data_IF_774414416294
#
_entry.id   IF_774414416294
#
_cell.length_a   1.000
_cell.length_b   1.000
_cell.length_c   1.000
_cell.angle_alpha   90.00
_cell.angle_beta   90.00
_cell.angle_gamma   90.00
#
_symmetry.space_group_name_H-M   'P 1'
#
loop_
_entity.id
_entity.type
_entity.pdbx_description
1 polymer ?
#
# COMPACT_ATOMS: atom_id res chain seq x y z
N UNK A 1 22.34 41.60 17.10
CA UNK A 1 21.10 40.31 16.29
C UNK A 1 20.13 40.52 17.38
N UNK A 2 18.95 41.38 17.17
CA UNK A 2 18.08 41.50 17.29
C UNK A 2 17.37 39.84 17.45
N UNK A 3 16.06 40.06 18.78
CA UNK A 3 15.29 38.70 18.87
C UNK A 3 14.53 38.13 18.01
N UNK A 4 14.08 39.16 16.63
CA UNK A 4 13.38 38.92 16.00
C UNK A 4 13.99 38.56 14.26
N UNK A 5 15.28 39.10 14.29
CA UNK A 5 16.66 38.37 13.20
C UNK A 5 16.86 36.91 13.63
N UNK A 6 16.74 36.78 15.24
CA UNK A 6 17.35 35.23 15.79
C UNK A 6 15.83 34.48 15.00
N UNK A 7 14.65 35.00 15.31
CA UNK A 7 13.51 33.91 14.65
C UNK A 7 13.37 33.83 12.97
N UNK A 8 13.62 34.76 12.63
CA UNK A 8 13.56 35.02 11.06
C UNK A 8 14.56 34.00 10.95
N UNK A 9 15.87 33.66 11.09
CA UNK A 9 17.16 33.01 10.83
C UNK A 9 16.60 31.45 11.41
N UNK A 10 16.51 31.44 12.19
CA UNK A 10 15.78 29.93 12.91
C UNK A 10 14.42 29.57 11.94
N UNK A 11 13.78 30.40 11.77
CA UNK A 11 12.83 29.97 10.69
C UNK A 11 13.02 29.70 8.91
N UNK A 12 13.94 30.58 8.37
CA UNK A 12 14.49 29.97 7.47
C UNK A 12 15.61 28.82 7.38
N UNK A 13 16.34 28.65 8.61
CA UNK A 13 17.02 27.46 8.51
C UNK A 13 16.11 26.13 8.81
N UNK A 14 14.99 26.35 9.60
CA UNK A 14 14.51 25.01 9.57
C UNK A 14 13.26 25.19 8.14
N UNK A 15 12.84 25.83 7.37
CA UNK A 15 12.57 25.82 6.13
C UNK A 15 13.53 24.94 5.34
N UNK A 16 14.86 25.59 4.97
CA UNK A 16 15.67 24.81 4.19
C UNK A 16 15.73 23.35 4.52
N UNK A 17 16.01 23.12 6.24
CA UNK A 17 16.26 21.49 6.93
C UNK A 17 14.89 21.00 6.01
N UNK A 18 13.65 21.51 5.45
CA UNK A 18 12.42 20.73 5.68
C UNK A 18 12.04 20.90 4.08
N UNK A 19 12.68 21.62 3.17
CA UNK A 19 13.08 21.39 1.80
C UNK A 19 14.16 20.66 0.91
N UNK A 20 15.32 20.37 1.97
CA UNK A 20 15.92 19.17 1.68
C UNK A 20 15.66 17.98 1.58
N UNK A 21 15.24 17.66 2.97
CA UNK A 21 13.92 16.41 3.34
C UNK A 21 12.69 16.04 2.25
N UNK A 22 12.38 17.08 1.88
CA UNK A 22 11.23 17.43 0.60
C UNK A 22 11.55 16.59 -0.39
N UNK A 23 12.86 16.96 -1.02
CA UNK A 23 13.67 16.80 -2.04
C UNK A 23 14.25 15.28 -1.89
N UNK A 24 14.83 14.88 -0.46
CA UNK A 24 15.00 13.92 -0.46
C UNK A 24 13.92 12.81 -0.48
N UNK A 25 12.70 12.93 0.00
CA UNK A 25 11.92 11.65 -0.03
C UNK A 25 11.15 11.61 -1.45
N UNK A 26 11.12 13.03 -2.42
CA UNK A 26 11.30 13.54 -3.95
C UNK A 26 11.71 12.68 -4.93
N UNK A 27 13.08 12.31 -4.74
CA UNK A 27 13.80 11.84 -5.80
C UNK A 27 14.52 10.78 -4.89
N UNK A 28 14.83 10.47 -3.97
CA UNK A 28 15.49 9.26 -3.41
C UNK A 28 14.57 8.00 -3.69
N UNK A 29 15.22 6.80 -4.74
CA UNK A 29 14.58 5.54 -5.09
C UNK A 29 14.55 4.45 -3.73
N UNK A 30 15.32 4.75 -3.08
CA UNK A 30 15.44 4.20 -1.45
C UNK A 30 14.43 4.40 -0.46
N UNK A 31 14.00 5.36 -0.62
CA UNK A 31 12.44 6.06 0.07
C UNK A 31 11.53 5.50 -0.68
N UNK A 32 11.38 6.02 -2.05
CA UNK A 32 10.39 4.91 -2.75
C UNK A 32 9.97 3.34 -2.48
N UNK A 33 11.44 2.60 -2.72
CA UNK A 33 10.89 1.20 -2.00
C UNK A 33 10.35 0.98 -0.63
N UNK A 34 11.02 1.75 0.43
CA UNK A 34 10.52 1.74 1.77
C UNK A 34 9.63 2.80 2.21
N UNK A 35 9.02 3.50 1.19
CA UNK A 35 7.56 4.03 1.17
C UNK A 35 6.52 2.89 1.27
N UNK A 36 5.52 2.17 2.18
CA UNK A 36 4.27 1.61 2.01
C UNK A 36 3.67 2.40 1.26
N UNK A 37 3.44 3.55 1.03
CA UNK A 37 1.91 4.13 0.22
C UNK A 37 2.39 4.40 -1.32
N UNK A 38 1.45 3.71 -2.11
CA UNK A 38 1.57 3.84 -3.64
C UNK A 38 1.33 5.32 -3.88
N UNK A 39 0.56 6.02 -3.15
CA UNK A 39 0.14 7.32 -3.60
C UNK A 39 0.80 8.42 -3.03
N UNK A 40 0.88 10.14 -3.63
CA UNK A 40 1.74 10.66 -3.24
C UNK A 40 0.77 11.39 -1.67
N UNK A 41 1.32 11.75 -1.07
CA UNK A 41 0.83 12.49 0.34
C UNK A 41 1.27 14.24 -0.24
N UNK A 42 -0.20 14.62 0.75
CA UNK A 42 -0.05 16.06 0.36
C UNK A 42 1.37 16.81 0.92
N UNK A 43 2.27 15.90 1.66
CA UNK A 43 3.37 16.27 2.07
C UNK A 43 4.21 16.85 1.57
N UNK A 44 4.43 16.07 0.15
CA UNK A 44 5.34 15.88 -1.01
C UNK A 44 4.76 17.14 -2.27
N UNK A 45 5.57 17.31 -3.21
CA UNK A 45 5.33 18.55 -4.10
C UNK A 45 4.83 16.96 -5.10
N UNK A 46 3.59 17.44 -6.12
CA UNK A 46 3.15 16.69 -6.86
C UNK A 46 4.52 16.18 -8.16
N UNK A 47 4.49 15.04 -8.54
CA UNK A 47 5.88 14.57 -9.04
C UNK A 47 4.77 14.66 -10.86
N UNK A 48 6.03 15.16 -11.21
CA UNK A 48 5.59 15.09 -13.33
C UNK A 48 5.05 13.24 -13.40
N UNK A 49 4.34 13.21 -14.70
CA UNK A 49 4.19 11.97 -15.25
C UNK A 49 5.35 10.89 -15.32
N UNK A 50 6.46 11.59 -15.97
CA UNK A 50 7.45 10.91 -15.78
C UNK A 50 8.47 10.71 -14.72
N UNK A 51 8.41 11.49 -14.00
CA UNK A 51 8.64 10.97 -12.22
C UNK A 51 7.80 9.93 -11.61
N UNK A 52 6.61 10.08 -11.44
CA UNK A 52 5.65 9.16 -11.35
C UNK A 52 5.79 8.03 -12.02
N UNK A 53 6.08 7.76 -13.37
CA UNK A 53 6.11 6.00 -13.93
C UNK A 53 7.48 5.90 -13.57
N UNK A 54 8.51 6.44 -13.59
CA UNK A 54 10.11 6.48 -13.15
C UNK A 54 9.27 5.45 -11.66
N UNK A 55 9.24 6.11 -10.80
CA UNK A 55 8.99 5.58 -9.37
C UNK A 55 8.30 4.12 -9.51
N UNK A 56 6.66 4.41 -10.06
CA UNK A 56 5.99 3.17 -10.44
C UNK A 56 6.70 2.04 -10.51
N UNK A 57 7.91 2.29 -11.67
CA UNK A 57 8.82 1.05 -12.19
C UNK A 57 9.61 0.52 -11.20
N UNK A 58 10.28 1.50 -9.94
CA UNK A 58 10.90 1.25 -9.20
C UNK A 58 10.30 0.39 -8.41
N UNK A 59 9.49 0.98 -7.82
CA UNK A 59 8.09 0.50 -6.91
C UNK A 59 7.79 -1.38 -7.53
N UNK A 60 7.58 -1.79 -8.57
CA UNK A 60 7.15 -2.66 -9.15
C UNK A 60 8.22 -3.93 -9.49
N UNK A 61 9.62 -3.64 -9.21
CA UNK A 61 10.65 -4.24 -9.30
C UNK A 61 10.70 -4.99 -7.89
N UNK A 62 10.18 -4.03 -6.77
CA UNK A 62 10.52 -3.77 -5.06
C UNK A 62 9.03 -5.08 -4.77
N UNK A 63 8.23 -4.85 -5.75
CA UNK A 63 7.12 -5.63 -5.53
C UNK A 63 6.78 -6.96 -4.50
N UNK A 64 5.62 -7.61 -3.85
CA UNK A 64 5.74 -8.69 -3.44
C UNK A 64 5.04 -9.36 -4.67
N UNK A 65 4.72 -8.99 -5.50
CA UNK A 65 4.29 -9.39 -6.95
C UNK A 65 5.55 -9.65 -7.76
N UNK A 66 6.38 -9.12 -7.89
CA UNK A 66 7.73 -9.54 -8.65
C UNK A 66 8.57 -10.60 -7.98
N UNK A 67 8.02 -10.61 -6.52
CA UNK A 67 8.89 -11.76 -5.91
C UNK A 67 8.31 -12.76 -6.21
N UNK A 68 6.70 -13.14 -5.86
CA UNK A 68 6.60 -14.37 -6.39
C UNK A 68 6.78 -14.41 -7.64
N UNK A 69 6.38 -13.62 -8.45
CA UNK A 69 7.49 -14.51 -10.26
C UNK A 69 8.50 -15.03 -10.20
N UNK A 70 9.28 -14.53 -9.45
CA UNK A 70 11.09 -15.17 -9.47
C UNK A 70 10.66 -16.58 -8.52
N UNK A 71 9.93 -16.61 -7.67
CA UNK A 71 9.93 -18.51 -6.97
C UNK A 71 9.46 -19.11 -7.92
N UNK A 72 8.82 -18.50 -8.79
CA UNK A 72 8.60 -19.35 -10.01
C UNK A 72 9.45 -20.12 -10.98
N UNK A 73 10.97 -18.79 -11.39
CA UNK A 73 11.20 -19.03 -12.50
C UNK A 73 12.35 -20.10 -12.49
N UNK A 74 12.69 -20.84 -13.51
CA UNK A 74 13.71 -21.74 -13.44
C UNK A 74 15.07 -21.66 -13.04
N UNK A 75 15.99 -21.01 -13.41
CA UNK A 75 16.86 -20.68 -13.15
C UNK A 75 17.12 -20.89 -11.34
N UNK A 76 16.64 -20.50 -10.27
CA UNK A 76 16.20 -20.42 -9.09
C UNK A 76 15.88 -22.33 -9.10
N UNK A 77 14.89 -22.60 -9.51
CA UNK A 77 14.56 -24.08 -9.51
C UNK A 77 15.79 -25.41 -9.56
N UNK A 78 17.16 -24.38 -10.35
CA UNK A 78 18.25 -25.50 -10.68
C UNK A 78 18.97 -25.46 -9.51
N UNK A 79 18.72 -24.29 -8.60
CA UNK A 79 19.50 -23.61 -7.47
C UNK A 79 19.27 -25.03 -6.43
N UNK A 80 17.91 -25.48 -6.44
CA UNK A 80 17.68 -26.04 -5.26
C UNK A 80 18.08 -27.79 -5.40
N UNK A 81 18.17 -28.16 -6.84
CA UNK A 81 19.02 -29.54 -6.98
C UNK A 81 20.03 -29.41 -6.57
N UNK A 82 20.82 -28.29 -6.21
CA UNK A 82 22.16 -28.00 -5.73
C UNK A 82 22.47 -28.23 -4.11
N UNK A 83 20.84 -28.16 -3.60
CA UNK A 83 20.83 -28.62 -2.05
C UNK A 83 21.69 -29.90 -1.67
N UNK A 84 20.64 -30.57 -2.67
CA UNK A 84 20.59 -32.74 -2.19
C UNK A 84 22.36 -33.08 -2.99
N UNK A 85 22.23 -32.52 -4.22
CA UNK A 85 23.57 -33.20 -5.16
C UNK A 85 24.87 -32.22 -4.31
N UNK A 86 24.75 -31.32 -4.06
CA UNK A 86 26.00 -30.48 -3.74
C UNK A 86 26.83 -31.33 -2.38
N UNK A 87 26.46 -31.66 -1.54
CA UNK A 87 27.13 -32.50 -0.40
C UNK A 87 27.39 -33.92 -0.86
N UNK A 88 26.63 -34.47 -1.60
CA UNK A 88 26.97 -35.99 -1.94
C UNK A 88 28.61 -35.89 -2.96
N UNK A 89 28.23 -35.37 -4.13
CA UNK A 89 29.13 -34.74 -4.91
C UNK A 89 30.48 -34.24 -4.03
N UNK A 90 30.63 -33.05 -3.30
CA UNK A 90 31.61 -33.11 -2.53
C UNK A 90 31.98 -34.25 -1.55
N UNK A 91 31.44 -34.96 -0.97
CA UNK A 91 31.94 -35.85 -0.41
C UNK A 91 32.30 -37.21 -0.78
N UNK A 92 31.61 -37.25 -1.89
CA UNK A 92 32.96 -38.18 -3.11
C UNK A 92 34.26 -37.80 -3.34
N UNK A 93 34.07 -36.31 -3.78
CA UNK A 93 35.22 -35.43 -4.41
C UNK A 93 36.77 -35.56 -2.95
N UNK A 94 36.11 -35.74 -1.78
CA UNK A 94 36.58 -35.75 -0.87
C UNK A 94 37.28 -37.24 -0.39
N UNK A 95 36.59 -37.85 -0.07
CA UNK A 95 36.90 -39.59 -0.18
C UNK A 95 37.76 -39.87 -1.21
N UNK A 96 37.90 -39.41 -2.69
CA UNK A 96 38.73 -39.72 -3.67
C UNK A 96 39.38 -38.52 -4.52
N UNK A 97 40.42 -38.06 -4.06
CA UNK A 97 40.71 -37.05 -4.33
C UNK A 97 41.71 -37.11 -6.37
N UNK A 98 41.54 -38.21 -6.69
CA UNK A 98 42.51 -39.00 -8.10
C UNK A 98 41.37 -38.49 -8.92
N UNK A 99 40.25 -37.90 -9.18
CA UNK A 99 39.31 -37.92 -10.58
C UNK A 99 38.88 -36.18 -10.54
N UNK A 100 39.36 -35.39 -9.70
CA UNK A 100 38.25 -34.19 -9.00
C UNK A 100 39.60 -32.70 -9.03
N UNK A 101 39.47 -31.76 -10.01
CA UNK A 101 40.73 -30.48 -9.20
C UNK A 101 39.83 -29.59 -8.19
N UNK A 102 41.12 -29.50 -7.63
CA UNK A 102 41.61 -28.17 -6.57
C UNK A 102 39.86 -27.26 -6.47
N UNK A 103 39.57 -27.23 -7.60
CA UNK A 103 38.58 -26.27 -7.74
C UNK A 103 37.13 -26.62 -7.16
N UNK A 104 36.30 -28.02 -7.73
CA UNK A 104 35.55 -28.63 -7.00
C UNK A 104 34.56 -28.39 -6.04
N UNK A 105 35.45 -28.51 -4.68
CA UNK A 105 34.51 -28.25 -3.40
C UNK A 105 34.02 -27.11 -3.65
N UNK A 106 34.65 -26.24 -4.12
CA UNK A 106 34.04 -24.62 -4.38
C UNK A 106 32.90 -24.31 -5.32
N UNK A 107 32.95 -25.32 -6.04
CA UNK A 107 31.79 -24.59 -7.17
C UNK A 107 30.72 -25.51 -6.18
N UNK A 108 31.34 -26.65 -5.84
CA UNK A 108 29.80 -27.58 -4.82
C UNK A 108 29.47 -26.47 -4.06
N UNK A 109 29.74 -26.05 -3.28
CA UNK A 109 29.52 -24.67 -2.12
C UNK A 109 28.70 -23.64 -2.76
N UNK A 110 29.23 -22.88 -3.87
CA UNK A 110 28.58 -21.74 -4.94
C UNK A 110 26.89 -22.73 -5.00
N UNK A 111 26.67 -24.08 -5.32
CA UNK A 111 25.30 -24.47 -5.89
C UNK A 111 24.45 -24.36 -4.83
N UNK A 112 25.36 -24.87 -3.74
CA UNK A 112 24.81 -25.60 -2.69
C UNK A 112 23.98 -24.00 -1.83
N UNK A 113 24.76 -22.69 -1.76
CA UNK A 113 24.57 -21.61 -1.54
C UNK A 113 23.48 -21.12 -2.26
N UNK A 114 23.69 -21.30 -3.75
CA UNK A 114 22.29 -20.50 -4.45
C UNK A 114 21.26 -21.05 -3.75
N UNK A 115 21.27 -22.85 -3.52
CA UNK A 115 19.89 -23.26 -3.01
C UNK A 115 19.52 -22.86 -1.91
N UNK A 116 20.44 -22.77 -0.70
CA UNK A 116 19.66 -21.89 0.54
C UNK A 116 19.30 -20.41 0.72
N UNK A 117 19.83 -20.01 -0.34
CA UNK A 117 19.76 -18.69 -0.30
C UNK A 117 18.16 -18.40 -1.37
N UNK A 118 18.08 -19.12 -1.71
CA UNK A 118 16.92 -19.40 -2.54
C UNK A 118 15.75 -20.01 -1.32
N UNK A 119 16.16 -21.09 -0.80
CA UNK A 119 15.06 -21.76 0.36
C UNK A 119 14.76 -20.69 1.70
N UNK A 120 15.61 -19.44 1.76
CA UNK A 120 15.42 -18.52 2.80
C UNK A 120 14.53 -17.45 2.23
N UNK A 121 15.05 -17.18 1.18
CA UNK A 121 13.88 -16.04 0.43
C UNK A 121 12.12 -16.90 0.25
N UNK A 122 12.56 -17.67 -0.08
CA UNK A 122 10.82 -18.43 -0.30
C UNK A 122 9.80 -18.65 1.04
N UNK A 123 11.21 -18.41 2.11
CA UNK A 123 10.28 -18.79 3.43
C UNK A 123 10.18 -17.28 3.82
N UNK A 124 10.63 -16.58 3.83
CA UNK A 124 10.24 -15.10 4.33
C UNK A 124 9.27 -14.48 3.54
N UNK A 125 9.32 -14.94 2.16
CA UNK A 125 7.91 -14.69 1.42
C UNK A 125 6.68 -15.03 1.90
N UNK A 126 6.57 -16.95 2.00
CA UNK A 126 5.61 -17.70 2.60
C UNK A 126 4.99 -17.06 4.27
N UNK A 127 6.28 -16.66 4.67
CA UNK A 127 5.73 -16.27 6.29
C UNK A 127 5.32 -14.34 6.02
N UNK A 128 6.20 -13.78 5.44
CA UNK A 128 5.86 -12.27 5.59
C UNK A 128 5.21 -11.92 4.28
N UNK A 129 4.53 -12.45 3.31
CA UNK A 129 3.79 -12.05 2.44
C UNK A 129 2.63 -11.79 2.97
N UNK A 130 1.54 -10.78 2.36
CA UNK A 130 0.42 -10.48 3.10
C UNK A 130 -0.57 -11.27 2.35
N UNK A 131 -1.98 -11.78 2.78
CA UNK A 131 -2.58 -13.05 2.42
C UNK A 131 -3.50 -12.47 1.11
N UNK A 132 -3.87 -11.00 0.75
CA UNK A 132 -4.53 -11.09 -0.78
C UNK A 132 -3.78 -11.17 -1.67
N UNK A 133 -2.25 -10.60 -1.54
CA UNK A 133 -1.00 -10.89 -2.23
C UNK A 133 -0.94 -11.95 -2.47
N UNK A 134 -0.98 -13.13 -1.84
CA UNK A 134 -0.41 -14.48 -1.61
C UNK A 134 -2.03 -15.52 -2.35
N UNK A 135 -3.19 -14.69 -2.19
CA UNK A 135 -4.54 -15.39 -2.43
C UNK A 135 -4.33 -14.84 -4.16
N UNK A 136 -4.27 -13.23 -4.47
CA UNK A 136 -4.38 -13.35 -5.74
C UNK A 136 -3.69 -13.58 -6.71
N UNK A 137 -1.44 -14.19 -6.06
CA UNK A 137 -0.76 -14.49 -7.25
C UNK A 137 -1.66 -16.41 -7.37
N UNK A 138 -1.76 -17.19 -6.36
CA UNK A 138 -2.17 -18.21 -6.26
C UNK A 138 -3.29 -18.21 -7.03
N UNK A 139 -4.25 -17.74 -7.15
CA UNK A 139 -5.48 -17.67 -7.67
C UNK A 139 -5.72 -17.39 -9.23
N UNK A 140 -4.39 -17.29 -9.69
CA UNK A 140 -4.33 -17.31 -11.14
C UNK A 140 -4.48 -18.67 -11.85
N UNK A 141 -3.78 -19.14 -10.64
CA UNK A 141 -2.94 -21.02 -10.91
C UNK A 141 -4.54 -21.72 -10.67
N UNK A 142 -5.19 -21.39 -9.68
CA UNK A 142 -6.60 -22.15 -9.07
C UNK A 142 -7.31 -21.33 -8.08
N UNK A 143 -8.58 -21.08 -9.02
CA UNK A 143 -9.53 -20.04 -7.92
C UNK A 143 -9.90 -20.42 -6.72
N UNK A 144 -8.87 -20.36 -5.66
CA UNK A 144 -9.36 -21.08 -4.23
C UNK A 144 -10.28 -19.73 -3.25
N UNK A 145 -9.57 -18.14 -3.98
CA UNK A 145 -10.41 -17.04 -3.21
C UNK A 145 -12.00 -17.31 -3.37
N UNK A 146 -12.03 -18.29 -4.09
CA UNK A 146 -13.94 -18.44 -4.85
C UNK A 146 -14.28 -19.48 -3.91
N UNK A 147 -13.26 -20.20 -3.37
CA UNK A 147 -13.85 -21.62 -2.74
C UNK A 147 -13.52 -21.51 -0.88
N UNK A 148 -13.12 -19.92 -0.71
CA UNK A 148 -13.44 -19.45 0.67
C UNK A 148 -14.94 -18.93 1.23
N UNK A 149 -15.19 -19.70 2.28
CA UNK A 149 -16.68 -18.93 2.40
C UNK A 149 -16.60 -17.47 2.44
N UNK A 150 -17.92 -16.44 1.42
CA UNK A 150 -17.77 -15.19 1.24
C UNK A 150 -17.38 -14.10 2.48
N UNK A 151 -17.87 -14.82 3.52
CA UNK A 151 -18.07 -14.20 4.82
C UNK A 151 -16.59 -13.78 5.40
N UNK A 152 -15.67 -14.61 5.28
CA UNK A 152 -14.36 -14.66 5.54
C UNK A 152 -13.13 -13.78 4.66
N UNK A 153 -13.98 -13.69 3.65
CA UNK A 153 -13.03 -12.33 2.62
C UNK A 153 -13.55 -11.35 2.29
N UNK A 154 -15.03 -10.92 3.36
CA UNK A 154 -16.04 -9.93 3.64
C UNK A 154 -15.30 -8.99 4.91
N UNK A 155 -14.94 -10.15 6.06
CA UNK A 155 -14.38 -9.55 7.11
C UNK A 155 -12.41 -9.83 6.58
N UNK A 156 -12.09 -9.99 6.13
CA UNK A 156 -10.52 -9.68 5.79
C UNK A 156 -10.44 -8.30 4.80
N UNK A 157 -11.22 -8.19 4.45
CA UNK A 157 -11.53 -6.81 3.43
C UNK A 157 -11.74 -6.12 4.34
N UNK A 158 -12.95 -5.95 4.95
CA UNK A 158 -13.04 -5.56 6.11
C UNK A 158 -11.84 -4.77 6.86
N UNK A 159 -11.13 -5.90 7.69
CA UNK A 159 -10.39 -5.58 8.29
C UNK A 159 -9.24 -4.55 7.53
N UNK A 160 -9.07 -4.75 6.20
CA UNK A 160 -7.67 -3.86 5.64
C UNK A 160 -8.39 -2.82 5.19
N UNK A 161 -9.89 -2.74 5.31
CA UNK A 161 -9.97 -1.13 6.09
C UNK A 161 -10.05 -0.27 6.98
N UNK A 162 -10.28 -1.12 8.16
CA UNK A 162 -9.79 -0.77 9.42
C UNK A 162 -8.68 0.09 9.54
N UNK A 163 -8.18 -0.77 8.99
CA UNK A 163 -5.63 -0.51 8.93
C UNK A 163 -5.78 0.44 8.01
N UNK A 164 -6.66 1.52 7.39
CA UNK A 164 -6.86 2.55 6.71
C UNK A 164 -7.08 3.89 7.57
N UNK A 165 -7.79 3.38 8.76
CA UNK A 165 -8.50 4.11 10.03
C UNK A 165 -6.92 5.05 10.41
N UNK A 166 -7.38 6.16 11.17
CA UNK A 166 -6.69 7.25 11.87
C UNK A 166 -6.92 7.51 12.85
N UNK A 167 -6.53 7.32 14.29
CA UNK A 167 -6.62 8.06 15.24
C UNK A 167 -5.93 9.08 15.49
N UNK A 168 -6.57 10.16 15.85
CA UNK A 168 -4.95 11.86 16.14
C UNK A 168 -6.02 12.81 17.32
N UNK A 169 -4.89 12.55 18.12
CA UNK A 169 -5.38 13.39 19.25
C UNK A 169 -5.48 15.11 19.19
N UNK A 170 -7.11 15.56 19.47
CA UNK A 170 -6.93 16.78 19.38
C UNK A 170 -6.12 17.33 20.45
N UNK A 171 -5.36 18.35 20.53
CA UNK A 171 -4.37 19.23 21.38
C UNK A 171 -5.24 20.91 21.07
N UNK A 172 -4.53 21.77 21.80
CA UNK A 172 -4.69 23.05 21.52
C UNK A 172 -4.09 23.75 20.68
N UNK A 173 -3.29 22.88 19.98
CA UNK A 173 -2.82 23.70 18.53
C UNK A 173 -3.39 23.29 17.52
N UNK A 174 -4.12 22.59 17.37
CA UNK A 174 -5.04 21.51 16.49
C UNK A 174 -6.13 22.37 16.55
N UNK A 175 -6.69 22.25 17.77
CA UNK A 175 -7.89 22.90 17.94
C UNK A 175 -8.92 22.88 16.85
N UNK A 176 -8.03 24.17 16.09
CA UNK A 176 -8.50 25.62 14.94
C UNK A 176 -9.24 24.12 13.59
N UNK A 177 -8.50 23.22 13.28
CA UNK A 177 -8.57 21.80 12.41
C UNK A 177 -10.09 21.61 12.44
N UNK A 178 -10.95 21.37 13.71
CA UNK A 178 -12.28 21.55 13.61
C UNK A 178 -13.02 22.30 14.22
N UNK A 179 -13.05 23.62 13.39
CA UNK A 179 -13.55 25.19 13.55
C UNK A 179 -14.90 24.68 12.75
N UNK A 180 -14.78 24.12 12.15
CA UNK A 180 -15.75 24.03 10.87
C UNK A 180 -16.70 23.35 11.42
N UNK A 181 -16.94 22.28 11.96
CA UNK A 181 -17.70 21.19 13.19
C UNK A 181 -18.08 22.59 14.19
N UNK A 182 -19.14 23.53 14.86
CA UNK A 182 -18.96 24.12 15.94
C UNK A 182 -19.14 23.48 16.98
N UNK A 183 -20.02 22.48 17.20
CA UNK A 183 -20.46 21.12 18.09
C UNK A 183 -19.11 20.17 18.47
N UNK A 184 -18.06 19.98 17.55
CA UNK A 184 -17.08 19.13 17.79
C UNK A 184 -16.30 20.36 18.49
N UNK A 185 -16.07 21.39 17.97
CA UNK A 185 -15.07 22.62 18.34
C UNK A 185 -15.47 23.09 19.64
N UNK A 186 -16.79 23.12 20.20
CA UNK A 186 -17.14 23.06 21.75
C UNK A 186 -16.57 22.12 22.55
N UNK A 187 -16.87 21.11 21.93
CA UNK A 187 -16.96 19.89 22.57
C UNK A 187 -15.74 19.37 23.08
N UNK A 188 -14.15 19.73 22.10
CA UNK A 188 -12.92 19.51 22.42
C UNK A 188 -12.68 20.68 23.22
N UNK A 189 -13.44 21.40 23.34
CA UNK A 189 -12.81 23.08 23.68
C UNK A 189 -13.21 23.03 25.33
N UNK A 190 -14.36 22.67 25.28
CA UNK A 190 -14.98 22.10 26.75
C UNK A 190 -13.45 21.19 27.26
N UNK A 191 -13.53 19.60 26.95
CA UNK A 191 -12.86 18.84 27.52
C UNK A 191 -11.79 19.19 27.97
N UNK A 192 -10.57 19.98 26.28
CA UNK A 192 -9.51 20.17 26.85
C UNK A 192 -9.42 21.10 27.73
N UNK A 193 -10.40 22.08 28.46
CA UNK A 193 -10.11 22.85 29.86
C UNK A 193 -10.08 22.15 31.38
N UNK A 194 -11.39 20.93 31.03
CA UNK A 194 -10.91 19.68 31.71
C UNK A 194 -10.03 18.79 32.22
N UNK A 195 -8.90 19.06 31.13
CA UNK A 195 -7.91 18.32 31.46
C UNK A 195 -8.10 16.67 30.52
N UNK A 196 -9.28 16.67 29.87
CA UNK A 196 -9.76 15.30 29.29
C UNK A 196 -9.10 15.54 27.96
N UNK A 197 -8.95 14.05 27.36
CA UNK A 197 -7.92 13.69 26.26
C UNK A 197 -9.35 13.66 25.01
N UNK A 198 -9.20 13.96 23.78
CA UNK A 198 -9.90 13.68 22.67
C UNK A 198 -9.42 13.51 21.20
N UNK A 199 -10.30 12.75 21.03
CA UNK A 199 -9.57 12.18 19.32
C UNK A 199 -10.64 12.59 18.09
N UNK A 200 -9.97 12.60 16.64
CA UNK A 200 -10.19 12.68 15.98
C UNK A 200 -9.88 10.78 15.33
N UNK A 201 -11.22 10.42 15.01
CA UNK A 201 -10.88 9.02 14.11
C UNK A 201 -11.36 8.66 13.09
N UNK A 202 -11.02 8.34 11.81
CA UNK A 202 -11.70 8.30 10.24
C UNK A 202 -10.67 8.11 9.22
N UNK A 203 -10.74 7.94 8.31
CA UNK A 203 -9.41 8.17 6.98
C UNK A 203 -8.84 9.22 6.85
N UNK A 204 -7.50 9.03 7.16
CA UNK A 204 -6.49 9.88 6.87
C UNK A 204 -6.36 10.67 5.10
N UNK A 205 -5.90 11.33 4.56
CA UNK A 205 -5.66 11.42 3.13
C UNK A 205 -5.10 10.44 2.17
N UNK A 206 -4.33 9.79 2.79
CA UNK A 206 -3.86 8.32 2.00
C UNK A 206 -5.15 7.28 2.34
N UNK A 207 -5.31 7.00 3.53
CA UNK A 207 -6.52 6.23 3.32
C UNK A 207 -8.13 6.57 2.75
N UNK A 208 -8.26 8.06 2.61
CA UNK A 208 -9.29 8.72 1.41
C UNK A 208 -8.84 8.40 -0.07
N UNK A 209 -7.47 8.58 -0.47
CA UNK A 209 -7.11 8.28 -2.19
C UNK A 209 -7.01 6.65 -2.03
N UNK A 210 -7.16 5.33 -1.11
CA UNK A 210 -6.89 4.57 -1.29
C UNK A 210 -8.78 3.48 -1.77
N UNK A 211 -9.29 4.44 -0.89
CA UNK A 211 -10.85 4.30 -1.00
C UNK A 211 -11.10 4.88 -2.19
N UNK A 212 -10.73 6.06 -2.30
CA UNK A 212 -11.59 6.53 -3.65
C UNK A 212 -10.97 6.15 -5.22
N UNK A 213 -9.53 5.52 -5.18
CA UNK A 213 -9.34 5.09 -6.40
C UNK A 213 -10.01 3.60 -6.25
N UNK A 214 -10.44 2.75 -5.21
CA UNK A 214 -10.96 1.19 -5.49
C UNK A 214 -12.43 1.53 -5.84
N UNK A 215 -13.22 2.81 -5.60
CA UNK A 215 -14.46 2.85 -5.80
C UNK A 215 -14.73 3.34 -7.44
N UNK A 216 -13.21 4.24 -8.10
CA UNK A 216 -13.31 4.18 -9.31
C UNK A 216 -12.54 3.32 -10.34
N UNK A 217 -12.07 2.28 -9.60
CA UNK A 217 -11.76 0.85 -10.57
C UNK A 217 -13.30 0.12 -10.33
N UNK A 218 -13.83 0.46 -9.54
CA UNK A 218 -15.04 -0.48 -9.71
C UNK A 218 -15.92 0.20 -10.73
N UNK A 219 -16.06 1.44 -10.74
CA UNK A 219 -16.57 2.18 -11.36
C UNK A 219 -16.37 2.22 -13.08
N UNK A 220 -15.43 1.93 -13.16
CA UNK A 220 -14.77 1.76 -14.73
C UNK A 220 -15.52 0.53 -15.00
N UNK A 221 -15.09 -0.77 -14.37
CA UNK A 221 -15.30 -1.86 -14.72
C UNK A 221 -16.71 -2.54 -14.61
N UNK A 222 -17.23 -1.69 -14.06
CA UNK A 222 -18.91 -2.00 -13.58
C UNK A 222 -20.11 -0.69 -14.45
N UNK A 223 -19.45 0.06 -15.09
CA UNK A 223 -20.01 1.07 -15.72
C UNK A 223 -21.29 2.12 -14.74
N UNK A 224 -21.07 2.00 -13.85
CA UNK A 224 -21.79 2.89 -12.94
C UNK A 224 -20.57 4.82 -12.74
N UNK A 225 -21.53 5.75 -13.23
CA UNK A 225 -20.69 7.15 -12.30
C UNK A 225 -20.70 7.43 -10.92
N UNK A 226 -19.70 7.79 -10.33
CA UNK A 226 -19.32 8.25 -8.90
C UNK A 226 -19.85 9.94 -8.94
N UNK A 227 -20.59 10.15 -8.18
CA UNK A 227 -21.00 11.50 -7.45
C UNK A 227 -20.62 12.22 -6.17
N UNK A 228 -20.13 13.06 -6.33
CA UNK A 228 -19.59 14.04 -4.54
C UNK A 228 -20.67 14.84 -4.45
N UNK A 229 -21.32 14.54 -3.03
CA UNK A 229 -22.16 15.31 -2.26
C UNK A 229 -20.97 16.72 -1.73
N UNK A 230 -21.59 17.80 -2.36
CA UNK A 230 -20.89 18.93 -1.83
C UNK A 230 -21.86 20.38 -1.24
N UNK A 231 -21.68 21.05 -0.61
CA UNK A 231 -22.28 22.10 -0.44
C UNK A 231 -22.06 23.40 -0.56
N UNK A 232 -23.44 23.81 -1.31
CA UNK A 232 -22.98 25.10 -2.29
C UNK A 232 -22.83 26.18 -1.74
N UNK A 233 -22.41 27.23 -2.06
CA UNK A 233 -22.40 28.89 -1.60
C UNK A 233 -23.30 29.29 -0.96
N UNK A 234 -24.90 28.54 -1.65
CA UNK A 234 -26.03 29.09 -0.94
C UNK A 234 -26.59 28.14 0.36
N UNK A 235 -25.68 27.35 0.44
CA UNK A 235 -25.57 26.40 2.13
C UNK A 235 -26.25 25.44 1.75
N UNK A 236 -26.78 25.12 0.42
CA UNK A 236 -27.78 23.53 0.24
C UNK A 236 -27.24 22.57 -0.60
N UNK A 237 -27.27 21.09 -0.89
CA UNK A 237 -26.85 20.38 -0.97
C UNK A 237 -26.83 20.65 -3.07
N UNK A 238 -25.30 19.50 -2.98
CA UNK A 238 -25.41 19.74 -4.71
C UNK A 238 -24.68 18.26 -5.08
N UNK A 239 -24.85 18.07 -5.80
CA UNK A 239 -24.16 16.46 -6.34
C UNK A 239 -23.49 16.80 -7.57
N UNK A 240 -22.25 15.96 -7.72
CA UNK A 240 -21.23 16.51 -8.73
C UNK A 240 -20.74 15.23 -9.53
N UNK A 241 -20.75 14.94 -10.56
CA UNK A 241 -19.90 13.63 -10.95
C UNK A 241 -18.66 14.20 -11.55
N UNK A 242 -18.03 13.30 -10.63
CA UNK A 242 -16.49 13.06 -10.13
C UNK A 242 -16.00 12.00 -11.41
N UNK A 243 -14.60 12.72 -12.37
CA UNK A 243 -14.12 12.69 -13.41
C UNK A 243 -13.34 11.63 -13.22
N UNK A 244 -13.01 11.31 -11.86
CA UNK A 244 -11.41 10.56 -11.31
C UNK A 244 -11.40 10.45 -9.82
N UNK A 245 -10.41 9.93 -8.98
CA UNK A 245 -9.56 10.26 -7.37
C UNK A 245 -9.58 11.46 -7.53
N UNK A 246 -9.01 12.18 -6.70
CA UNK A 246 -9.07 13.36 -6.10
C UNK A 246 -7.46 13.50 -5.95
N UNK A 247 -6.76 14.20 -6.61
CA UNK A 247 -5.25 13.91 -6.83
C UNK A 247 -4.18 15.10 -5.59
N UNK A 248 -5.21 16.04 -5.24
CA UNK A 248 -4.72 17.10 -4.77
C UNK A 248 -6.06 17.61 -3.18
N UNK A 249 -5.56 16.77 -1.95
CA UNK A 249 -5.98 17.10 -0.55
C UNK A 249 -5.51 18.52 -0.33
N UNK A 250 -6.70 19.11 0.36
CA UNK A 250 -6.29 20.43 0.73
C UNK A 250 -5.42 20.38 2.25
N UNK A 251 -4.34 21.38 1.95
CA UNK A 251 -3.76 20.99 3.35
C UNK A 251 -4.43 21.76 4.67
N UNK A 252 -5.87 22.51 4.67
CA UNK A 252 -5.95 22.90 5.74
C UNK A 252 -7.56 22.41 5.97
N UNK A 253 -7.84 21.50 5.69
CA UNK A 253 -8.73 20.73 6.14
C UNK A 253 -8.36 19.36 6.99
N UNK A 254 -9.21 19.39 8.24
CA UNK A 254 -9.05 18.09 8.79
C UNK A 254 -8.67 16.84 8.18
N UNK A 255 -7.25 16.09 8.59
CA UNK A 255 -6.74 15.52 7.49
C UNK A 255 -7.29 13.94 7.67
N UNK A 256 -8.41 14.14 8.80
CA UNK A 256 -8.86 12.58 9.12
C UNK A 256 -10.48 12.96 8.62
N UNK A 257 -11.45 12.31 7.85
CA UNK A 257 -12.83 12.03 7.49
C UNK A 257 -13.51 10.98 8.00
N UNK A 258 -14.96 11.28 7.76
CA UNK A 258 -15.39 9.95 7.78
C UNK A 258 -16.02 9.68 5.92
N UNK A 259 -16.23 8.34 5.81
CA UNK A 259 -16.65 8.20 4.51
C UNK A 259 -18.24 7.96 4.73
N UNK A 260 -19.14 8.70 3.85
CA UNK A 260 -20.42 7.98 3.13
C UNK A 260 -21.32 7.50 2.30
N UNK A 261 -21.17 6.30 1.78
CA UNK A 261 -21.19 5.86 0.17
C UNK A 261 -22.70 5.59 0.36
N UNK A 262 -23.23 5.98 -0.47
CA UNK A 262 -24.61 5.35 -1.19
C UNK A 262 -25.13 4.98 -2.58
N UNK A 263 -25.98 3.92 -2.50
CA UNK A 263 -26.35 4.21 -3.89
C UNK A 263 -27.19 5.74 -4.17
N UNK A 264 -27.21 6.38 -5.59
CA UNK A 264 -28.27 7.08 -5.75
C UNK A 264 -29.25 6.47 -5.89
N UNK A 265 -30.18 7.47 -5.27
CA UNK A 265 -31.41 6.79 -4.81
C UNK A 265 -33.00 7.93 -5.36
N UNK A 266 -34.24 7.61 -5.20
CA UNK A 266 -35.01 8.05 -5.73
C UNK A 266 -34.84 9.82 -4.95
N UNK A 267 -34.52 9.89 -3.73
CA UNK A 267 -34.27 11.19 -2.84
C UNK A 267 -33.81 11.92 -3.85
N UNK A 268 -32.34 11.69 -4.22
CA UNK A 268 -31.37 12.60 -5.03
C UNK A 268 -32.18 12.69 -6.37
N UNK A 269 -32.93 12.05 -7.34
CA UNK A 269 -32.98 11.88 -8.61
C UNK A 269 -34.39 12.69 -8.46
N UNK A 270 -35.23 12.86 -7.81
CA UNK A 270 -36.72 13.09 -7.84
C UNK A 270 -37.11 15.05 -6.81
N UNK A 271 -35.90 15.41 -5.89
CA UNK A 271 -35.69 15.98 -4.93
C UNK A 271 -35.11 17.24 -5.28
N UNK A 272 -33.46 16.86 -5.85
CA UNK A 272 -32.78 17.56 -6.44
C UNK A 272 -32.87 18.42 -7.62
N UNK A 273 -33.07 19.44 -7.86
CA UNK A 273 -33.81 20.41 -9.07
C UNK A 273 -32.25 19.91 -10.21
N UNK A 274 -32.58 20.13 -11.14
CA UNK A 274 -31.48 19.41 -12.18
C UNK A 274 -30.38 20.34 -12.22
N UNK A 275 -30.38 21.75 -11.80
CA UNK A 275 -29.56 22.64 -11.28
C UNK A 275 -28.38 22.52 -10.33
N UNK A 276 -28.82 21.89 -9.39
CA UNK A 276 -28.08 20.88 -8.61
C UNK A 276 -27.26 19.73 -8.73
N UNK A 277 -27.41 19.00 -9.83
CA UNK A 277 -26.81 18.09 -10.20
C UNK A 277 -26.00 18.23 -11.46
N UNK A 278 -24.71 18.22 -10.82
CA UNK A 278 -23.73 18.68 -12.15
C UNK A 278 -23.63 17.34 -12.49
N UNK A 279 -24.55 16.71 -13.97
CA UNK A 279 -24.39 14.92 -14.85
C UNK A 279 -25.56 14.06 -14.52
N UNK A 280 -25.38 13.44 -15.57
CA UNK A 280 -26.91 12.88 -15.36
C UNK A 280 -26.62 11.82 -14.41
N UNK A 281 -27.44 11.18 -13.83
CA UNK A 281 -27.51 10.78 -12.39
C UNK A 281 -28.45 9.50 -13.12
N UNK A 282 -28.32 8.15 -12.69
CA UNK A 282 -28.68 6.67 -12.47
C UNK A 282 -28.91 6.38 -11.41
N UNK A 283 -29.72 5.26 -11.05
CA UNK A 283 -30.35 4.61 -9.98
C UNK A 283 -28.74 3.54 -9.66
N UNK A 284 -28.25 3.45 -10.71
CA UNK A 284 -26.89 2.62 -10.35
C UNK A 284 -25.93 3.06 -9.92
N UNK A 285 -25.88 4.44 -9.89
CA UNK A 285 -24.32 5.12 -9.40
C UNK A 285 -24.36 5.26 -8.08
N UNK A 286 -23.18 5.53 -8.15
CA UNK A 286 -22.62 5.91 -6.35
C UNK A 286 -22.80 7.52 -5.78
N UNK A 287 -22.67 7.65 -4.77
CA UNK A 287 -23.09 9.08 -3.80
C UNK A 287 -21.87 8.71 -3.00
N UNK A 288 -21.14 9.55 -3.30
CA UNK A 288 -19.88 9.82 -2.00
C UNK A 288 -20.08 10.98 -1.47
N UNK A 289 -19.60 10.79 0.07
CA UNK A 289 -19.03 11.89 0.90
C UNK A 289 -18.25 11.49 1.98
N UNK A 290 -17.36 12.90 1.98
CA UNK A 290 -16.30 12.68 2.92
C UNK A 290 -16.79 13.97 4.08
N UNK A 291 -17.41 13.41 4.79
CA UNK A 291 -17.35 14.66 6.25
C UNK A 291 -16.66 14.62 7.07
N UNK A 292 -16.67 15.82 7.65
CA UNK A 292 -15.57 15.93 9.00
C UNK A 292 -15.96 15.00 10.00
N UNK A 293 -14.75 14.64 10.78
CA UNK A 293 -15.63 13.55 11.94
C UNK A 293 -15.81 13.88 12.78
N UNK A 294 -16.28 13.34 14.12
CA UNK A 294 -17.00 13.57 15.63
C UNK A 294 -15.86 13.26 15.88
N UNK A 295 -15.79 13.79 16.82
CA UNK A 295 -14.82 13.69 18.31
C UNK A 295 -15.45 12.57 19.17
N UNK A 296 -14.14 11.91 19.57
CA UNK A 296 -14.54 10.96 20.41
C UNK A 296 -13.50 10.52 21.85
N UNK A 297 -14.04 10.11 22.99
CA UNK A 297 -13.26 10.02 23.97
C UNK A 297 -12.11 8.80 24.19
N UNK A 298 -11.31 8.56 24.92
CA UNK A 298 -10.46 7.59 25.10
C UNK A 298 -11.00 6.31 25.24
N UNK A 299 -12.09 6.17 25.90
CA UNK A 299 -13.14 4.87 26.04
C UNK A 299 -14.22 4.59 24.71
N UNK A 300 -14.09 5.27 23.78
CA UNK A 300 -14.86 4.84 22.77
C UNK A 300 -13.88 4.57 21.73
N UNK A 301 -12.91 5.02 21.76
CA UNK A 301 -11.70 4.45 20.71
C UNK A 301 -11.37 2.81 21.19
N UNK A 302 -10.57 2.97 22.58
CA UNK A 302 -10.63 1.58 23.02
C UNK A 302 -11.18 0.24 22.86
N UNK A 303 -12.31 0.52 22.57
CA UNK A 303 -14.22 -0.31 22.28
C UNK A 303 -14.12 -0.54 20.49
N UNK A 304 -13.60 0.30 19.76
CA UNK A 304 -14.10 0.06 18.21
C UNK A 304 -13.07 -1.05 17.39
N UNK A 305 -13.42 -1.91 17.43
CA UNK A 305 -13.18 -3.31 16.67
C UNK A 305 -13.71 -2.96 15.35
N UNK A 306 -14.55 -2.05 14.98
CA UNK A 306 -15.93 -1.72 14.29
C UNK A 306 -15.53 -0.26 13.33
N UNK A 307 -15.16 -0.69 12.08
CA UNK A 307 -15.68 0.52 10.99
C UNK A 307 -16.81 0.91 10.76
N UNK A 308 -17.84 0.82 11.15
CA UNK A 308 -19.20 1.29 11.61
C UNK A 308 -19.46 2.95 11.68
N UNK A 309 -19.10 3.27 12.62
CA UNK A 309 -18.58 4.34 13.03
C UNK A 309 -17.96 5.68 11.60
N UNK A 310 -17.31 5.19 11.21
CA UNK A 310 -16.40 5.94 9.90
C UNK A 310 -16.75 5.83 8.67
N UNK A 311 -17.11 4.46 8.48
CA UNK A 311 -18.18 4.27 6.90
C UNK A 311 -19.15 4.13 6.76
N UNK A 312 -20.45 4.34 6.44
CA UNK A 312 -21.81 4.50 5.87
C UNK A 312 -22.28 3.28 4.51
N UNK A 313 -22.49 2.24 4.77
CA UNK A 313 -22.94 1.60 3.59
C UNK A 313 -21.77 1.07 2.92
N UNK A 314 -21.03 0.50 3.27
CA UNK A 314 -19.60 -0.08 3.07
C UNK A 314 -20.22 -1.78 1.92
N UNK A 315 -21.46 -2.15 2.64
CA UNK A 315 -21.58 -3.04 1.35
C UNK A 315 -22.06 -3.00 0.72
N UNK A 316 -22.34 -1.45 0.25
CA UNK A 316 -22.86 -0.98 -1.09
C UNK A 316 -21.72 -1.89 -2.64
N UNK A 317 -20.18 -1.62 -1.90
CA UNK A 317 -19.19 -2.07 -2.64
C UNK A 317 -18.60 -3.65 -2.73
N UNK A 318 -18.96 -4.17 -1.12
CA UNK A 318 -18.42 -5.61 -0.74
C UNK A 318 -19.36 -6.57 -1.41
N UNK A 319 -20.29 -6.24 -2.68
CA UNK A 319 -21.02 -6.91 -3.10
C UNK A 319 -19.79 -8.26 -3.88
N UNK A 320 -20.78 -9.61 -3.89
CA UNK A 320 -19.61 -10.78 -4.98
C UNK A 320 -19.50 -10.10 -6.09
N UNK A 321 -20.22 -9.96 -6.84
CA UNK A 321 -20.21 -9.10 -7.98
C UNK A 321 -19.00 -8.23 -8.56
N UNK A 322 -18.36 -7.96 -7.03
CA UNK A 322 -17.32 -6.95 -6.85
C UNK A 322 -15.72 -7.67 -6.53
N UNK A 323 -16.10 -8.69 -5.95
CA UNK A 323 -14.78 -9.63 -4.94
C UNK A 323 -13.67 -9.69 -5.62
N UNK A 324 -13.67 -10.00 -7.09
CA UNK A 324 -12.43 -10.24 -8.12
C UNK A 324 -11.75 -8.63 -8.13
N UNK A 325 -11.99 -7.89 -8.06
CA UNK A 325 -12.08 -6.02 -8.27
C UNK A 325 -11.30 -6.35 -6.61
N UNK A 326 -12.01 -6.53 -5.80
CA UNK A 326 -11.74 -6.15 -4.30
C UNK A 326 -10.15 -6.48 -4.05
N UNK A 327 -9.72 -7.66 -4.47
CA UNK A 327 -8.60 -8.50 -4.34
C UNK A 327 -7.78 -8.15 -4.72
N UNK A 328 -8.05 -7.62 -6.09
CA UNK A 328 -7.12 -7.33 -6.99
C UNK A 328 -6.93 -5.92 -6.04
N UNK A 329 -7.04 -5.35 -6.31
CA UNK A 329 -6.98 -3.66 -5.53
C UNK A 329 -6.08 -3.98 -4.51
N UNK A 330 -6.91 -4.68 -3.57
CA UNK A 330 -5.92 -4.62 -2.10
C UNK A 330 -4.88 -5.34 -1.89
N UNK A 331 -4.74 -6.47 -3.03
CA UNK A 331 -3.56 -7.28 -3.26
C UNK A 331 -2.47 -6.00 -4.04
N UNK A 332 -2.58 -5.17 -4.91
CA UNK A 332 -1.87 -3.89 -5.20
C UNK A 332 -1.40 -3.02 -3.86
N UNK A 333 -2.17 -2.44 -3.15
CA UNK A 333 -2.08 -2.40 -1.92
C UNK A 333 -1.50 -2.90 -0.86
N UNK A 334 -1.33 -4.17 -0.45
CA UNK A 334 -0.48 -5.07 0.50
C UNK A 334 0.92 -5.33 -0.32
N UNK A 335 0.81 -5.05 -1.69
CA UNK A 335 2.15 -5.48 -2.15
C UNK A 335 3.03 -4.60 -1.70
N UNK A 336 2.99 -3.39 -1.20
CA UNK A 336 3.74 -2.74 -0.89
C UNK A 336 4.16 -2.80 0.51
N UNK A 337 3.40 -3.32 1.48
CA UNK A 337 3.87 -3.60 2.72
C UNK A 337 5.07 -4.50 3.39
N UNK A 338 5.36 -4.41 4.21
CA UNK A 338 6.97 -4.64 4.90
C UNK A 338 7.83 -4.58 4.20
N UNK A 339 8.57 -3.57 3.82
CA UNK A 339 9.38 -2.97 2.35
C UNK A 339 10.78 -3.53 3.33
N UNK A 340 11.12 -3.70 4.34
CA UNK A 340 12.75 -4.57 4.87
C UNK A 340 12.54 -5.91 4.49
N UNK A 341 11.18 -6.70 4.88
CA UNK A 341 11.11 -7.82 4.24
C UNK A 341 11.09 -8.08 2.94
N UNK A 342 10.22 -7.52 1.83
CA UNK A 342 10.77 -7.38 0.47
C UNK A 342 12.19 -7.31 -0.34
N UNK A 343 12.96 -6.29 0.30
CA UNK A 343 14.07 -5.46 0.18
C UNK A 343 15.01 -6.86 0.56
N UNK A 344 14.77 -7.56 1.66
CA UNK A 344 15.79 -8.66 1.94
C UNK A 344 15.10 -9.80 1.34
N UNK A 345 14.37 -10.41 0.99
CA UNK A 345 13.76 -11.22 -0.19
C UNK A 345 14.63 -11.31 -1.21
N UNK A 346 14.51 -10.16 -1.74
CA UNK A 346 14.71 -9.53 -3.34
C UNK A 346 16.23 -9.85 -2.87
N UNK A 347 16.87 -9.32 -2.05
CA UNK A 347 18.69 -9.31 -2.21
C UNK A 347 19.35 -10.92 -2.09
N UNK A 348 18.15 -12.03 -1.42
CA UNK A 348 18.78 -13.23 -1.13
C UNK A 348 18.51 -13.71 -2.43
N UNK A 349 17.28 -13.41 -3.20
CA UNK A 349 16.99 -14.30 -4.82
C UNK A 349 18.04 -13.90 -5.72
N UNK A 350 18.87 -12.53 -5.81
CA UNK A 350 19.83 -12.01 -6.49
C UNK A 350 21.17 -12.48 -5.64
N UNK A 351 21.64 -12.86 -4.76
CA UNK A 351 22.61 -13.48 -3.94
C UNK A 351 22.36 -14.56 -4.55
N UNK A 352 21.69 -15.49 -4.40
CA UNK A 352 21.53 -16.95 -5.09
C UNK A 352 21.62 -16.89 -6.38
N UNK A 353 20.91 -16.06 -7.38
CA UNK A 353 21.59 -15.93 -8.83
C UNK A 353 22.93 -15.81 -8.63
N UNK A 354 23.72 -14.79 -8.16
CA UNK A 354 24.99 -14.94 -8.61
C UNK A 354 25.63 -15.69 -8.14
N UNK A 355 25.45 -16.38 -6.60
CA UNK A 355 26.54 -17.51 -6.38
C UNK A 355 26.05 -18.75 -7.47
N UNK A 356 24.88 -19.05 -8.07
CA UNK A 356 24.31 -20.02 -9.49
C UNK A 356 25.35 -19.40 -10.40
N UNK A 357 25.22 -18.13 -11.09
CA UNK A 357 26.31 -17.67 -12.10
C UNK A 357 27.86 -18.59 -11.72
N UNK A 358 28.33 -17.72 -10.69
CA UNK A 358 29.60 -18.02 -10.27
C UNK A 358 29.64 -19.50 -10.52
N UNK A 359 28.94 -20.65 -10.03
CA UNK A 359 29.17 -22.08 -9.86
C UNK A 359 28.82 -22.29 -11.58
N UNK A 360 28.29 -21.38 -12.60
CA UNK A 360 28.39 -22.02 -14.25
C UNK A 360 29.38 -21.09 -15.11
N UNK A 361 30.10 -20.14 -14.36
CA UNK A 361 31.08 -19.75 -15.03
C UNK A 361 32.49 -20.80 -14.77
N UNK A 362 32.63 -21.30 -13.37
CA UNK A 362 33.63 -22.31 -13.23
C UNK A 362 33.25 -23.42 -14.22
N UNK A 363 31.96 -24.33 -14.17
CA UNK A 363 31.55 -25.05 -15.00
C UNK A 363 32.30 -24.62 -16.56
N UNK A 364 31.82 -23.63 -16.72
CA UNK A 364 32.53 -23.35 -18.59
C UNK A 364 33.97 -23.45 -18.44
N UNK A 365 34.22 -22.80 -17.38
CA UNK A 365 36.11 -22.76 -17.52
C UNK A 365 36.69 -24.06 -17.16
N UNK A 366 35.80 -24.89 -16.69
CA UNK A 366 36.72 -26.81 -16.71
C UNK A 366 36.53 -27.14 -17.85
N UNK A 367 34.87 -26.98 -19.01
CA UNK A 367 35.05 -27.79 -19.88
C UNK A 367 35.58 -27.00 -20.84
N UNK A 368 35.77 -25.59 -20.73
CA UNK A 368 36.97 -24.85 -21.96
C UNK A 368 38.36 -25.28 -21.51
N UNK A 369 39.15 -25.71 -20.31
CA UNK A 369 40.16 -25.79 -19.87
C UNK A 369 40.26 -27.28 -20.50
N UNK A 370 38.92 -28.43 -20.30
CA UNK A 370 39.26 -29.35 -20.82
C UNK A 370 38.96 -29.96 -22.29
N UNK A 371 38.58 -28.64 -23.48
CA UNK A 371 38.65 -28.33 -24.58
C UNK A 371 39.71 -28.02 -25.49
N UNK A 372 40.74 -27.53 -24.66
CA UNK A 372 42.29 -27.29 -24.64
C UNK A 372 43.49 -28.19 -24.66
N UNK A 373 42.77 -29.39 -23.84
CA UNK A 373 43.78 -30.65 -23.63
C UNK A 373 43.35 -31.45 -24.64
#
# INVERSE_FOLDING_TARGET
MDEQEKDIYQMVKRNRRREKIRNFIHKSKLVWVLDPYPYETHKLKPRSIVENFKREKVRQTYSWHNISRLQNEKAYKAGLAGIITAPILASLAINQPLFVSFEFPIQMAFIFLSGILFVLAGMIYNYRVPTFVKAYMEAEENKKYKAAPIGQIHSSIFFEFLNLGRATEITPKNLHEIQNHQMAYETAGLLLRQGGACYKVGFDVVGQAYIERLIYKLSEKKKFKVFEEYRRKDGELGLRERMGPCTTYSSRSIYVRHLKMEKACKHYISVLTPERVEGELSEEDIVINFYDPYIQTPDQIDKQDQLEPYTSDLSVILKEDYLDILVEEISYWQSWQRPLSRVLALWLYRLSLLSFSLFLIYQASIVWGALQI
#
